data_IF_157331378686
#
_entry.id   IF_157331378686
#
_cell.length_a   1.000
_cell.length_b   1.000
_cell.length_c   1.000
_cell.angle_alpha   90.00
_cell.angle_beta   90.00
_cell.angle_gamma   90.00
#
_symmetry.space_group_name_H-M   'P 1'
#
loop_
_entity.id
_entity.type
_entity.pdbx_description
1 polymer ?
#
# COMPACT_ATOMS: atom_id res chain seq x y z
N UNK A 1 58.97 27.93 -21.80
CA UNK A 1 58.74 27.94 -23.36
C UNK A 1 57.43 26.98 -23.66
N UNK A 2 56.45 27.47 -24.59
CA UNK A 2 55.74 26.96 -25.36
C UNK A 2 54.95 25.32 -24.68
N UNK A 3 53.78 25.77 -23.87
CA UNK A 3 52.19 25.64 -25.13
C UNK A 3 52.33 24.56 -26.48
N UNK A 4 51.02 23.60 -25.75
CA UNK A 4 50.31 23.00 -27.07
C UNK A 4 48.94 22.64 -26.18
N UNK A 5 47.58 23.14 -26.91
CA UNK A 5 46.67 22.62 -25.85
C UNK A 5 45.96 21.92 -26.90
N UNK A 6 45.19 21.00 -26.54
CA UNK A 6 43.84 20.13 -27.35
C UNK A 6 42.68 20.32 -26.47
N UNK A 7 41.63 21.03 -26.78
CA UNK A 7 40.30 21.68 -26.76
C UNK A 7 39.29 20.59 -27.17
N UNK A 8 38.70 19.23 -26.32
CA UNK A 8 38.02 18.65 -26.85
C UNK A 8 36.74 19.47 -26.39
N UNK A 9 35.64 20.05 -27.45
CA UNK A 9 34.74 20.73 -27.20
C UNK A 9 33.58 19.98 -26.58
N UNK A 10 33.15 20.17 -25.18
CA UNK A 10 32.01 19.64 -24.30
C UNK A 10 30.54 20.48 -24.96
N UNK A 11 30.00 19.98 -25.55
CA UNK A 11 28.76 20.35 -25.96
C UNK A 11 27.73 21.01 -24.31
N UNK A 12 27.64 22.12 -24.32
CA UNK A 12 26.49 21.94 -23.31
C UNK A 12 25.52 21.60 -22.86
N UNK A 13 25.08 20.68 -22.39
CA UNK A 13 23.61 20.00 -21.90
C UNK A 13 22.95 21.03 -21.07
N UNK A 14 22.25 22.23 -21.56
CA UNK A 14 21.69 23.45 -21.36
C UNK A 14 20.08 22.68 -20.64
N UNK A 15 19.63 23.13 -19.90
CA UNK A 15 18.69 23.28 -19.71
C UNK A 15 17.25 21.94 -19.81
N UNK A 16 17.83 20.87 -18.72
CA UNK A 16 16.16 20.38 -18.60
C UNK A 16 15.95 20.48 -17.27
N UNK A 17 16.72 20.85 -16.36
CA UNK A 17 16.53 20.98 -14.73
C UNK A 17 15.37 21.92 -14.45
N UNK A 18 15.47 23.19 -15.47
CA UNK A 18 14.44 24.31 -15.08
C UNK A 18 13.12 23.78 -14.82
N UNK A 19 13.02 22.73 -15.84
CA UNK A 19 11.33 22.52 -16.29
C UNK A 19 10.65 21.62 -15.05
N UNK A 20 11.94 20.63 -14.79
CA UNK A 20 11.39 19.81 -13.43
C UNK A 20 10.93 19.98 -12.17
N UNK A 21 11.89 21.93 -11.77
CA UNK A 21 11.73 22.17 -10.64
C UNK A 21 10.15 23.36 -10.60
N UNK A 22 10.01 23.40 -11.41
CA UNK A 22 8.40 24.16 -11.80
C UNK A 22 7.36 23.03 -11.96
N UNK A 23 7.70 21.96 -12.24
CA UNK A 23 6.59 21.10 -12.11
C UNK A 23 6.12 20.47 -10.50
N UNK A 24 7.55 20.69 -9.71
CA UNK A 24 7.45 19.85 -8.18
C UNK A 24 6.44 20.94 -7.72
N UNK A 25 6.32 22.35 -7.63
CA UNK A 25 5.40 23.20 -6.93
C UNK A 25 3.82 23.24 -6.99
N UNK A 26 3.53 22.40 -8.26
CA UNK A 26 2.00 22.60 -8.52
C UNK A 26 1.52 21.15 -7.85
N UNK A 27 2.74 20.29 -7.38
CA UNK A 27 2.42 18.88 -6.65
C UNK A 27 1.99 19.56 -5.28
N UNK A 28 2.51 20.42 -4.79
CA UNK A 28 2.22 20.85 -3.59
C UNK A 28 0.80 20.75 -2.70
N UNK A 29 0.10 20.18 -2.83
CA UNK A 29 -1.08 19.65 -2.62
C UNK A 29 -1.79 20.71 -1.48
N UNK A 30 -2.49 21.57 -2.35
CA UNK A 30 -3.82 22.36 -1.77
C UNK A 30 -4.92 21.95 -0.52
N UNK A 31 -3.92 21.72 0.46
CA UNK A 31 -4.98 21.16 1.52
C UNK A 31 -6.63 22.15 1.45
N UNK A 32 -7.43 21.42 1.04
CA UNK A 32 -9.01 22.08 0.95
C UNK A 32 -8.91 21.49 2.76
N UNK A 33 -9.62 23.06 3.75
CA UNK A 33 -9.70 22.92 4.26
C UNK A 33 -11.14 22.73 4.27
N UNK A 34 -11.83 21.76 4.43
CA UNK A 34 -13.09 21.39 4.03
C UNK A 34 -13.53 21.84 5.44
N UNK A 35 -14.42 23.00 5.87
CA UNK A 35 -14.98 24.02 6.38
C UNK A 35 -16.50 23.70 6.37
N UNK A 36 -17.04 22.48 7.65
CA UNK A 36 -18.36 22.54 8.09
C UNK A 36 -18.09 22.35 9.28
N UNK A 37 -18.58 22.85 10.14
CA UNK A 37 -19.17 22.55 11.16
C UNK A 37 -20.07 22.41 11.53
N UNK A 38 -20.35 21.61 12.29
CA UNK A 38 -21.84 20.69 13.14
C UNK A 38 -22.50 19.62 12.79
N UNK A 39 -21.97 18.18 12.79
CA UNK A 39 -23.20 17.23 12.22
C UNK A 39 -22.95 16.14 13.60
N UNK A 40 -23.55 16.26 14.92
CA UNK A 40 -23.35 15.38 15.84
C UNK A 40 -24.62 14.19 15.54
N UNK A 41 -23.71 12.97 15.13
CA UNK A 41 -24.90 11.58 15.23
C UNK A 41 -24.10 11.21 16.46
N UNK A 42 -25.10 11.28 17.42
CA UNK A 42 -25.09 9.99 18.52
C UNK A 42 -24.84 8.92 18.70
N UNK A 43 -23.74 8.20 17.90
CA UNK A 43 -23.62 7.18 17.97
C UNK A 43 -23.65 6.50 19.42
N UNK A 44 -25.15 6.29 19.83
CA UNK A 44 -25.32 5.29 20.95
C UNK A 44 -24.29 3.98 20.68
N UNK A 45 -23.86 4.00 21.77
CA UNK A 45 -22.95 2.60 22.04
C UNK A 45 -24.04 1.23 22.55
N UNK A 46 -23.44 0.06 21.91
CA UNK A 46 -24.19 -1.22 22.45
C UNK A 46 -25.09 -1.93 21.68
N UNK A 47 -25.74 -1.96 20.30
CA UNK A 47 -26.12 -2.27 19.74
C UNK A 47 -25.23 -3.75 18.97
N UNK A 48 -25.35 -5.14 19.17
CA UNK A 48 -24.73 -6.31 18.49
C UNK A 48 -25.18 -6.19 16.93
N UNK A 49 -23.98 -5.93 15.86
CA UNK A 49 -24.15 -6.45 14.96
C UNK A 49 -24.80 -7.85 14.55
N UNK A 50 -26.40 -7.86 13.74
CA UNK A 50 -26.69 -9.09 13.97
C UNK A 50 -25.69 -9.93 12.63
N UNK A 51 -25.15 -11.04 13.09
CA UNK A 51 -24.69 -12.40 12.07
C UNK A 51 -25.65 -13.26 11.02
N UNK A 52 -25.74 -12.48 10.49
CA UNK A 52 -26.43 -13.78 9.45
C UNK A 52 -26.46 -14.93 9.78
N UNK A 53 -27.68 -15.52 10.05
CA UNK A 53 -27.43 -17.24 10.17
C UNK A 53 -27.61 -17.90 9.28
N UNK A 54 -26.80 -18.52 8.60
CA UNK A 54 -27.61 -19.26 7.18
C UNK A 54 -27.58 -20.57 7.87
N UNK A 55 -28.99 -20.76 7.50
CA UNK A 55 -29.50 -21.99 7.74
C UNK A 55 -29.68 -23.10 6.30
N UNK A 56 -28.88 -23.95 6.34
CA UNK A 56 -28.94 -24.86 5.33
C UNK A 56 -30.22 -25.93 5.33
N UNK A 57 -31.25 -26.03 5.00
CA UNK A 57 -32.57 -26.84 4.97
C UNK A 57 -31.78 -27.97 4.05
N UNK A 58 -31.73 -29.01 5.24
CA UNK A 58 -31.54 -30.57 4.71
C UNK A 58 -33.04 -30.76 4.48
N UNK A 59 -33.04 -31.50 2.92
CA UNK A 59 -34.11 -31.66 2.18
C UNK A 59 -34.85 -33.25 3.00
N UNK A 60 -36.30 -33.22 3.40
CA UNK A 60 -36.65 -34.72 3.35
C UNK A 60 -38.34 -33.98 2.72
N UNK A 61 -38.47 -34.68 1.49
CA UNK A 61 -39.39 -34.18 0.83
C UNK A 61 -40.87 -34.29 1.61
N UNK A 62 -42.11 -33.83 1.01
CA UNK A 62 -43.67 -34.17 0.55
C UNK A 62 -44.51 -32.99 -0.31
N UNK A 63 -44.67 -33.56 -1.22
CA UNK A 63 -46.42 -33.34 -1.62
C UNK A 63 -46.53 -32.11 -2.53
N UNK A 64 -46.14 -32.14 -3.52
CA UNK A 64 -46.83 -31.16 -5.14
C UNK A 64 -47.27 -29.87 -4.57
N UNK A 65 -47.15 -29.11 -5.76
CA UNK A 65 -48.19 -28.57 -6.93
C UNK A 65 -47.54 -27.87 -7.74
N UNK A 66 -47.86 -28.31 -9.06
CA UNK A 66 -47.03 -27.97 -10.31
C UNK A 66 -47.25 -26.17 -10.43
N UNK A 67 -46.11 -25.20 -11.24
CA UNK A 67 -46.47 -24.15 -11.70
C UNK A 67 -45.30 -23.97 -12.62
N UNK A 68 -45.15 -24.10 -13.73
CA UNK A 68 -44.76 -23.55 -15.09
C UNK A 68 -43.66 -22.19 -14.77
N UNK A 69 -42.71 -23.03 -15.49
CA UNK A 69 -41.61 -21.85 -16.12
C UNK A 69 -41.29 -20.56 -15.57
N UNK A 70 -39.91 -20.14 -14.91
CA UNK A 70 -40.00 -19.39 -15.03
C UNK A 70 -38.16 -19.25 -15.46
N UNK A 71 -37.65 -18.68 -16.42
CA UNK A 71 -36.20 -18.31 -17.09
C UNK A 71 -35.26 -18.11 -15.71
N UNK A 72 -34.09 -18.41 -16.07
CA UNK A 72 -33.34 -18.00 -14.77
C UNK A 72 -33.24 -16.56 -14.54
N UNK A 73 -33.58 -16.98 -12.78
CA UNK A 73 -33.08 -16.05 -12.23
C UNK A 73 -31.60 -15.10 -12.30
N UNK A 74 -31.48 -13.88 -12.52
CA UNK A 74 -30.01 -13.27 -12.79
C UNK A 74 -29.99 -13.61 -10.94
N UNK A 75 -28.66 -14.71 -10.65
CA UNK A 75 -28.18 -14.68 -9.27
C UNK A 75 -27.26 -13.94 -8.95
N UNK A 76 -27.28 -13.42 -7.65
CA UNK A 76 -26.67 -12.01 -6.48
C UNK A 76 -25.09 -12.35 -7.35
N UNK A 77 -24.28 -11.34 -7.75
CA UNK A 77 -23.02 -11.37 -7.30
C UNK A 77 -22.53 -12.47 -6.46
N UNK A 78 -22.92 -12.93 -5.44
CA UNK A 78 -22.67 -13.34 -3.96
C UNK A 78 -22.95 -15.18 -4.28
N UNK A 79 -23.92 -14.92 -5.01
CA UNK A 79 -23.98 -16.71 -5.39
C UNK A 79 -23.78 -16.88 -6.33
N UNK A 80 -23.51 -15.77 -8.01
CA UNK A 80 -22.00 -16.32 -8.63
C UNK A 80 -21.06 -16.54 -7.87
N UNK A 81 -20.45 -16.13 -6.73
CA UNK A 81 -19.29 -16.34 -6.01
C UNK A 81 -19.78 -17.28 -5.53
N UNK A 82 -20.03 -17.88 -4.98
CA UNK A 82 -20.77 -18.69 -3.99
C UNK A 82 -20.46 -20.29 -5.31
N UNK A 83 -21.37 -20.02 -6.37
CA UNK A 83 -21.56 -21.03 -7.25
C UNK A 83 -20.17 -21.83 -7.88
N UNK A 84 -19.31 -20.51 -8.27
CA UNK A 84 -18.27 -20.72 -8.62
C UNK A 84 -16.59 -20.82 -8.28
N UNK A 85 -16.88 -20.69 -6.65
CA UNK A 85 -16.16 -21.33 -6.15
C UNK A 85 -16.59 -23.18 -5.66
N UNK A 86 -17.52 -23.47 -5.56
CA UNK A 86 -18.39 -24.69 -5.25
C UNK A 86 -17.99 -25.74 -6.83
N UNK A 87 -18.03 -24.88 -8.21
CA UNK A 87 -17.37 -25.68 -9.58
C UNK A 87 -16.09 -25.60 -9.22
N UNK A 88 -15.27 -24.50 -8.50
CA UNK A 88 -14.02 -24.27 -9.24
C UNK A 88 -12.64 -25.64 -8.49
N UNK A 89 -12.48 -26.44 -9.26
CA UNK A 89 -11.72 -27.71 -9.26
C UNK A 89 -10.55 -27.51 -8.53
N UNK A 90 -10.48 -28.45 -7.70
CA UNK A 90 -9.34 -28.45 -6.83
C UNK A 90 -8.35 -28.60 -7.46
N UNK A 91 -6.71 -27.51 -7.20
CA UNK A 91 -5.68 -27.35 -7.21
C UNK A 91 -5.04 -29.08 -7.21
N UNK A 92 -3.84 -29.67 -8.21
CA UNK A 92 -3.57 -30.77 -8.37
C UNK A 92 -2.47 -31.25 -7.00
N UNK A 93 -2.26 -29.77 -6.16
CA UNK A 93 -1.56 -30.05 -5.12
C UNK A 93 -2.40 -30.84 -4.09
N UNK A 94 -3.59 -30.36 -4.32
CA UNK A 94 -4.84 -31.14 -3.11
C UNK A 94 -5.24 -33.13 -4.20
N UNK A 95 -4.48 -33.25 -5.07
CA UNK A 95 -4.95 -35.00 -5.47
C UNK A 95 -4.29 -35.59 -4.76
N UNK A 96 -5.22 -36.87 -4.44
CA UNK A 96 -4.59 -37.70 -3.46
C UNK A 96 -3.52 -38.72 -4.89
N UNK A 97 -2.40 -39.47 -3.94
CA UNK A 97 -1.18 -39.99 -4.87
C UNK A 97 -2.00 -41.02 -6.56
N UNK A 98 -2.84 -41.59 -6.27
CA UNK A 98 -3.34 -42.32 -7.37
C UNK A 98 -4.17 -41.81 -8.02
N UNK A 99 -4.68 -40.50 -7.79
CA UNK A 99 -4.99 -39.61 -9.19
C UNK A 99 -3.97 -38.72 -9.67
N UNK A 100 -3.22 -38.55 -8.97
CA UNK A 100 -1.57 -37.75 -9.20
C UNK A 100 -0.94 -38.60 -10.92
N UNK A 101 -0.93 -40.00 -10.75
CA UNK A 101 0.08 -41.02 -11.08
C UNK A 101 -1.55 -41.54 -12.54
N UNK A 102 -2.45 -41.39 -12.08
CA UNK A 102 -3.57 -41.62 -13.58
C UNK A 102 -3.42 -39.79 -14.33
N UNK A 103 -3.17 -38.66 -13.51
CA UNK A 103 -2.87 -37.67 -14.73
C UNK A 103 -1.46 -37.64 -15.15
N UNK A 104 -0.51 -38.08 -14.78
CA UNK A 104 0.57 -38.32 -15.32
C UNK A 104 0.53 -39.20 -16.44
N UNK A 105 -0.24 -40.27 -16.70
CA UNK A 105 -0.25 -41.58 -17.68
C UNK A 105 -0.97 -40.83 -18.77
N UNK A 106 -1.76 -39.80 -18.32
CA UNK A 106 -2.60 -39.08 -19.53
C UNK A 106 -2.08 -37.94 -20.08
N UNK A 107 -0.99 -37.12 -19.33
CA UNK A 107 -0.12 -36.42 -19.84
C UNK A 107 1.09 -36.60 -20.58
N UNK A 108 1.24 -38.03 -20.16
CA UNK A 108 2.06 -39.13 -21.56
C UNK A 108 1.38 -39.71 -22.48
N UNK A 109 0.33 -39.39 -22.24
CA UNK A 109 -1.01 -39.89 -23.40
C UNK A 109 -1.07 -38.80 -24.29
N UNK A 110 -0.89 -37.74 -24.17
CA UNK A 110 -1.54 -36.06 -24.50
C UNK A 110 -2.64 -36.00 -24.67
N UNK A 111 -3.06 -36.24 -23.35
CA UNK A 111 -4.67 -36.06 -23.45
C UNK A 111 -4.62 -35.45 -21.82
N UNK A 112 -4.96 -33.42 -22.16
CA UNK A 112 -4.80 -32.50 -21.12
C UNK A 112 -6.41 -32.90 -20.32
N UNK A 113 -6.46 -32.51 -19.12
CA UNK A 113 -7.52 -32.50 -18.33
C UNK A 113 -8.19 -30.94 -18.25
N UNK A 114 -9.07 -31.29 -18.12
CA UNK A 114 -10.21 -29.45 -18.26
C UNK A 114 -9.51 -28.56 -17.08
N UNK A 115 -9.52 -29.49 -16.05
CA UNK A 115 -8.30 -28.75 -15.05
C UNK A 115 -7.26 -28.24 -15.15
N UNK A 116 -6.05 -28.52 -15.84
CA UNK A 116 -5.07 -28.26 -16.52
C UNK A 116 -5.52 -27.02 -17.47
N UNK A 117 -6.24 -26.91 -19.02
CA UNK A 117 -6.67 -26.29 -19.89
C UNK A 117 -7.05 -25.02 -18.89
N UNK A 118 -7.60 -25.43 -18.07
CA UNK A 118 -8.10 -23.64 -17.53
C UNK A 118 -6.83 -23.51 -16.64
N UNK A 119 -6.03 -23.74 -15.65
CA UNK A 119 -4.83 -23.37 -15.19
C UNK A 119 -3.93 -23.33 -16.20
N UNK A 120 -3.34 -23.81 -17.52
CA UNK A 120 -3.19 -22.73 -18.58
C UNK A 120 -3.83 -21.69 -18.80
N UNK A 121 -4.82 -21.35 -19.16
CA UNK A 121 -5.39 -20.09 -19.60
C UNK A 121 -5.40 -19.14 -17.99
N UNK A 122 -5.27 -19.42 -17.17
CA UNK A 122 -5.28 -18.58 -16.12
C UNK A 122 -4.11 -17.86 -15.98
N UNK A 123 -3.12 -18.74 -15.73
CA UNK A 123 -1.80 -18.74 -15.83
C UNK A 123 -1.81 -17.47 -16.81
N UNK A 124 -1.74 -18.07 -18.95
CA UNK A 124 -1.70 -16.73 -19.63
C UNK A 124 -2.36 -15.62 -19.92
N UNK A 125 -3.44 -15.41 -19.26
CA UNK A 125 -3.98 -14.14 -18.77
C UNK A 125 -3.17 -13.41 -17.71
N UNK A 126 -2.38 -13.96 -16.54
CA UNK A 126 -1.88 -13.43 -15.48
C UNK A 126 -0.60 -12.84 -16.04
N UNK A 127 -0.10 -13.71 -17.00
CA UNK A 127 0.94 -13.70 -17.71
C UNK A 127 1.73 -12.00 -18.90
N UNK A 128 -0.11 -11.73 -19.04
CA UNK A 128 -0.32 -10.70 -20.11
C UNK A 128 -0.40 -9.48 -18.94
N UNK A 129 -0.83 -9.56 -17.60
CA UNK A 129 -0.87 -8.14 -16.86
C UNK A 129 0.35 -8.00 -16.36
N UNK A 130 1.61 -8.99 -16.43
CA UNK A 130 2.76 -8.74 -15.72
C UNK A 130 3.45 -7.98 -16.93
N UNK A 131 3.01 -8.26 -18.44
CA UNK A 131 3.73 -7.41 -19.03
C UNK A 131 3.39 -6.24 -19.42
N UNK A 132 2.22 -5.48 -19.08
CA UNK A 132 1.84 -4.13 -18.83
C UNK A 132 2.32 -3.50 -17.94
N UNK A 133 2.54 -1.79 -18.48
CA UNK A 133 2.95 -0.97 -17.25
C UNK A 133 2.60 -0.85 -15.97
N UNK A 134 3.03 -1.62 -14.86
CA UNK A 134 2.23 -1.73 -13.56
C UNK A 134 2.00 -0.33 -13.01
N UNK A 135 0.08 -0.38 -12.70
CA UNK A 135 -0.26 1.12 -12.65
C UNK A 135 -0.04 1.07 -10.92
N UNK A 136 1.04 1.91 -10.91
CA UNK A 136 1.44 2.58 -9.27
C UNK A 136 0.17 3.47 -9.05
N UNK A 137 -0.52 3.05 -8.37
CA UNK A 137 -1.73 4.09 -7.88
C UNK A 137 -3.22 3.31 -7.95
N UNK A 138 -3.87 4.48 -7.74
CA UNK A 138 -5.91 4.12 -8.02
C UNK A 138 -5.71 4.14 -9.59
N UNK A 139 -6.63 3.06 -9.89
CA UNK A 139 -6.96 2.63 -11.71
C UNK A 139 -7.56 4.39 -11.73
N UNK A 140 -6.62 4.81 -13.04
CA UNK A 140 -7.28 6.05 -13.54
C UNK A 140 -6.80 7.47 -13.27
N UNK A 141 -5.81 7.43 -12.25
CA UNK A 141 -5.02 8.43 -11.51
C UNK A 141 -3.63 8.17 -11.96
N UNK A 142 -3.46 7.08 -12.30
CA UNK A 142 -1.90 6.93 -12.73
C UNK A 142 -1.55 8.15 -13.67
N UNK A 143 -0.12 8.16 -13.30
CA UNK A 143 0.88 9.26 -14.06
C UNK A 143 0.84 8.94 -16.15
N UNK A 144 0.51 7.21 -16.31
CA UNK A 144 0.46 6.77 -17.69
C UNK A 144 -1.11 7.46 -18.15
N UNK A 145 -1.81 6.63 -17.27
CA UNK A 145 -3.63 7.10 -17.91
C UNK A 145 -3.84 8.75 -17.82
N UNK A 146 -3.02 9.58 -16.94
CA UNK A 146 -3.05 10.99 -16.94
C UNK A 146 -3.00 11.70 -18.42
N UNK A 147 -1.55 10.89 -19.07
CA UNK A 147 -0.89 11.55 -20.06
C UNK A 147 0.26 12.42 -19.68
N UNK A 148 1.05 12.36 -18.53
CA UNK A 148 2.42 12.76 -18.25
C UNK A 148 3.12 12.28 -18.64
N UNK A 149 3.05 10.98 -18.44
CA UNK A 149 4.20 9.81 -18.94
C UNK A 149 4.11 8.84 -19.70
N UNK A 150 4.52 8.86 -21.03
CA UNK A 150 4.69 8.09 -21.98
C UNK A 150 4.90 6.58 -21.69
N UNK A 151 4.19 6.01 -21.39
CA UNK A 151 4.41 4.19 -21.47
C UNK A 151 5.99 3.43 -21.88
N UNK A 152 6.00 4.19 -23.20
CA UNK A 152 7.12 3.44 -23.98
C UNK A 152 8.61 4.40 -23.81
N UNK A 153 8.78 5.62 -22.94
CA UNK A 153 9.73 6.23 -22.86
C UNK A 153 10.18 6.01 -21.06
N UNK A 154 9.40 4.92 -20.36
CA UNK A 154 10.02 4.42 -19.03
C UNK A 154 11.10 3.59 -19.36
N UNK A 155 12.67 4.39 -19.20
CA UNK A 155 13.87 3.26 -18.89
C UNK A 155 13.81 1.61 -18.51
N UNK A 156 13.54 0.61 -18.95
CA UNK A 156 13.61 -0.65 -18.60
C UNK A 156 14.81 -0.94 -17.54
N UNK A 157 15.00 -1.11 -16.53
CA UNK A 157 16.08 -1.48 -15.96
C UNK A 157 16.00 -2.88 -15.79
N UNK A 158 17.01 -3.81 -16.78
CA UNK A 158 17.44 -5.49 -16.44
C UNK A 158 17.60 -5.68 -15.02
N UNK A 159 16.87 -5.30 -13.89
CA UNK A 159 17.86 -6.07 -13.07
C UNK A 159 17.51 -7.97 -13.20
N UNK A 160 18.73 -8.19 -13.01
CA UNK A 160 18.93 -9.95 -13.23
C UNK A 160 18.39 -10.61 -11.84
N UNK A 161 17.34 -11.67 -12.03
CA UNK A 161 16.24 -11.97 -11.00
C UNK A 161 16.62 -12.19 -9.96
N UNK A 162 18.07 -13.08 -10.74
CA UNK A 162 19.45 -13.63 -9.17
C UNK A 162 19.54 -12.21 -7.85
N UNK A 163 20.19 -11.01 -8.71
CA UNK A 163 20.48 -10.09 -7.66
C UNK A 163 19.35 -9.19 -7.58
N UNK A 164 18.28 -9.39 -7.91
CA UNK A 164 16.59 -8.84 -7.21
C UNK A 164 16.51 -10.11 -5.74
N UNK A 165 16.70 -11.14 -6.43
CA UNK A 165 16.50 -12.12 -5.23
C UNK A 165 17.14 -12.02 -4.07
N UNK A 166 18.60 -11.69 -4.29
CA UNK A 166 19.46 -11.50 -3.12
C UNK A 166 19.14 -10.57 -2.28
N UNK A 167 18.76 -9.21 -3.15
CA UNK A 167 19.11 -7.76 -2.74
C UNK A 167 17.85 -7.63 -1.45
N UNK A 168 16.57 -8.21 -1.73
CA UNK A 168 15.39 -9.17 -1.11
C UNK A 168 15.74 -9.67 -0.11
N UNK A 169 16.67 -10.71 0.03
CA UNK A 169 16.44 -11.51 0.71
C UNK A 169 17.41 -11.02 2.31
N UNK A 170 18.45 -9.72 1.92
CA UNK A 170 19.54 -9.01 2.83
C UNK A 170 18.22 -8.05 3.61
N UNK A 171 17.12 -7.83 2.65
CA UNK A 171 16.25 -6.24 3.20
C UNK A 171 15.72 -7.15 4.08
N UNK A 172 15.31 -7.73 3.81
CA UNK A 172 14.06 -8.55 4.59
C UNK A 172 15.09 -9.46 6.15
N UNK A 173 16.32 -9.67 5.85
CA UNK A 173 16.85 -10.04 6.95
C UNK A 173 17.39 -8.99 7.81
N UNK A 174 18.04 -8.01 7.62
CA UNK A 174 18.28 -6.50 7.80
C UNK A 174 17.28 -6.36 8.66
N UNK A 175 15.77 -6.10 8.39
CA UNK A 175 14.83 -5.14 8.75
C UNK A 175 14.13 -6.03 9.87
N UNK A 176 14.08 -7.32 9.42
CA UNK A 176 14.11 -8.47 11.01
C UNK A 176 15.09 -8.46 11.87
N UNK A 177 16.47 -8.32 12.05
CA UNK A 177 17.48 -8.13 12.61
C UNK A 177 17.06 -6.68 13.76
N UNK A 178 17.06 -5.09 12.80
CA UNK A 178 16.25 -4.01 13.45
C UNK A 178 15.12 -3.93 14.33
N UNK A 179 13.88 -5.07 13.55
CA UNK A 179 12.49 -5.60 14.47
C UNK A 179 12.86 -5.58 16.03
N UNK A 180 13.77 -7.08 15.67
CA UNK A 180 14.13 -7.35 16.99
C UNK A 180 14.53 -6.80 17.92
N UNK A 181 15.80 -6.13 17.17
CA UNK A 181 16.36 -5.39 18.20
C UNK A 181 15.75 -4.62 18.90
N UNK A 182 14.58 -3.37 18.33
CA UNK A 182 13.93 -2.85 18.89
C UNK A 182 12.65 -3.54 19.58
N UNK A 183 11.82 -4.51 19.38
CA UNK A 183 11.28 -5.13 20.46
C UNK A 183 12.17 -5.79 21.48
N UNK A 184 13.56 -5.80 21.37
CA UNK A 184 14.01 -6.40 23.23
C UNK A 184 14.67 -4.70 23.73
N UNK A 185 14.50 -3.70 23.11
CA UNK A 185 14.91 -2.97 23.80
C UNK A 185 13.56 -2.13 24.01
N UNK A 186 12.47 -2.21 23.54
CA UNK A 186 11.12 -1.65 24.00
C UNK A 186 10.71 -2.67 25.02
N UNK A 187 10.87 -3.80 25.28
CA UNK A 187 10.25 -5.06 26.02
C UNK A 187 11.31 -4.55 27.44
N UNK A 188 12.09 -4.48 27.39
CA UNK A 188 13.19 -4.49 28.44
C UNK A 188 13.12 -2.76 29.08
N UNK A 189 12.99 -1.76 28.63
CA UNK A 189 12.39 -0.52 28.90
C UNK A 189 10.39 -0.76 29.57
N UNK A 190 10.29 -1.31 29.03
CA UNK A 190 8.84 -1.77 29.60
C UNK A 190 9.44 -2.40 31.44
N UNK A 191 9.89 -3.44 31.29
CA UNK A 191 10.18 -3.62 32.30
C UNK A 191 10.36 -2.95 33.52
N UNK A 192 11.66 -2.38 33.41
CA UNK A 192 12.25 -1.07 33.46
C UNK A 192 11.66 -0.35 34.21
N UNK A 193 10.37 0.22 33.34
CA UNK A 193 9.66 0.80 33.65
C UNK A 193 8.40 0.46 34.92
N UNK A 194 8.23 -0.48 34.71
CA UNK A 194 7.24 -1.35 35.92
C UNK A 194 7.79 -1.35 37.51
N UNK A 195 8.96 -2.10 37.10
CA UNK A 195 9.84 -2.09 38.32
C UNK A 195 10.21 -0.98 38.99
N UNK A 196 10.33 0.40 37.81
CA UNK A 196 10.66 1.74 38.77
C UNK A 196 9.37 2.12 39.48
N UNK A 197 7.90 1.55 38.85
CA UNK A 197 6.96 2.04 39.57
C UNK A 197 6.90 1.45 41.22
N UNK A 198 6.86 0.14 41.03
CA UNK A 198 7.31 -0.44 42.41
C UNK A 198 7.44 -0.32 43.18
N UNK A 199 9.24 0.44 42.86
CA UNK A 199 10.44 1.00 43.95
C UNK A 199 9.56 2.24 44.47
N UNK A 200 8.71 3.00 44.17
CA UNK A 200 8.06 4.03 44.29
C UNK A 200 7.29 4.32 45.64
N UNK A 201 7.24 4.92 46.97
CA UNK A 201 6.35 5.13 48.14
C UNK A 201 4.47 4.64 47.32
N UNK A 202 4.33 4.21 48.28
CA UNK A 202 2.84 4.22 48.05
C UNK A 202 1.20 4.98 47.77
N UNK A 203 2.09 6.47 48.47
CA UNK A 203 0.95 7.86 48.20
C UNK A 203 1.46 8.06 46.31
N UNK A 204 2.53 8.27 45.55
CA UNK A 204 3.00 8.17 44.59
C UNK A 204 3.02 6.77 43.37
N UNK A 205 2.71 5.68 43.82
CA UNK A 205 2.40 4.79 42.80
C UNK A 205 0.44 4.80 42.25
N UNK A 206 -0.36 5.10 43.51
CA UNK A 206 -1.54 5.38 42.64
C UNK A 206 -1.40 6.72 41.51
N UNK A 207 -0.43 7.77 41.43
CA UNK A 207 -0.48 8.54 40.56
C UNK A 207 0.29 8.72 39.21
N UNK A 208 0.99 7.25 39.55
CA UNK A 208 2.15 7.20 38.60
C UNK A 208 1.42 5.99 37.75
N UNK A 209 0.55 5.39 38.09
CA UNK A 209 -0.31 4.30 37.48
C UNK A 209 -1.24 4.78 36.28
N UNK A 210 -1.63 6.55 36.60
CA UNK A 210 -2.92 7.01 35.79
C UNK A 210 -1.91 7.79 34.85
N UNK A 211 -2.47 7.16 33.65
CA UNK A 211 -2.05 7.47 32.02
C UNK A 211 -1.86 9.36 31.79
N UNK A 212 -1.01 10.05 31.67
CA UNK A 212 -1.02 11.29 31.79
C UNK A 212 -1.65 11.65 30.26
N UNK A 213 -2.27 12.59 30.55
CA UNK A 213 -3.61 12.89 28.78
C UNK A 213 -3.01 14.10 28.60
N UNK A 214 -1.80 15.08 29.13
CA UNK A 214 -1.24 15.70 28.42
C UNK A 214 -0.74 16.04 26.65
N UNK A 215 -1.55 16.64 25.88
CA UNK A 215 -0.85 16.79 24.74
C UNK A 215 0.33 17.04 24.46
N UNK A 216 0.90 16.69 23.60
CA UNK A 216 2.47 17.00 22.82
C UNK A 216 2.14 18.41 22.66
N UNK A 217 3.79 18.51 23.00
CA UNK A 217 4.46 19.94 23.06
C UNK A 217 4.24 20.38 21.59
N UNK A 218 3.16 21.90 21.10
CA UNK A 218 3.47 22.12 19.44
C UNK A 218 4.76 22.08 19.12
N UNK A 219 5.67 22.34 20.06
CA UNK A 219 6.83 22.55 19.33
C UNK A 219 7.99 21.30 19.22
N UNK A 220 7.56 20.11 18.48
CA UNK A 220 8.12 18.71 18.52
C UNK A 220 7.69 19.04 17.29
N UNK A 221 9.21 19.47 16.40
CA UNK A 221 9.65 19.15 15.66
C UNK A 221 10.33 17.83 14.84
N UNK A 222 9.64 17.44 13.77
CA UNK A 222 10.12 16.19 13.17
C UNK A 222 12.03 16.51 12.65
N UNK A 223 12.39 15.32 12.76
CA UNK A 223 13.73 15.40 12.24
C UNK A 223 13.99 16.02 10.49
N UNK A 224 14.63 17.13 10.37
CA UNK A 224 14.97 16.90 9.16
C UNK A 224 15.99 16.63 8.80
N UNK A 225 16.32 16.45 7.60
CA UNK A 225 17.19 16.12 6.80
C UNK A 225 18.47 16.78 7.28
N UNK A 226 18.54 18.08 7.09
CA UNK A 226 19.33 19.37 7.38
C UNK A 226 19.20 20.42 8.33
N UNK A 227 20.20 20.55 9.79
CA UNK A 227 20.15 21.23 10.35
C UNK A 227 18.96 22.83 10.17
N UNK A 228 18.47 23.35 11.07
CA UNK A 228 17.92 24.95 10.96
C UNK A 228 18.68 25.86 10.51
N UNK A 229 18.48 26.46 9.83
CA UNK A 229 19.70 27.64 9.11
C UNK A 229 19.22 29.11 10.11
N UNK A 230 20.57 29.60 10.92
CA UNK A 230 20.44 30.63 11.57
C UNK A 230 20.00 32.07 11.24
N UNK A 231 19.16 32.81 12.02
CA UNK A 231 18.84 33.89 11.15
C UNK A 231 17.69 33.75 9.70
N UNK A 232 17.13 32.59 9.44
CA UNK A 232 16.33 32.45 8.17
C UNK A 232 15.01 33.26 8.70
N UNK A 233 14.16 33.37 9.96
CA UNK A 233 12.83 33.71 10.38
C UNK A 233 13.15 35.38 10.29
N UNK A 234 14.54 35.90 10.44
CA UNK A 234 14.63 37.32 10.92
C UNK A 234 14.85 38.14 9.01
N UNK A 235 15.33 37.18 8.32
CA UNK A 235 15.68 37.18 6.85
C UNK A 235 14.41 36.59 6.58
N UNK A 236 13.29 36.28 6.20
CA UNK A 236 12.16 36.50 5.85
C UNK A 236 11.19 37.03 7.15
N UNK A 237 11.36 37.59 8.05
CA UNK A 237 10.45 38.93 8.24
C UNK A 237 11.48 40.27 7.78
N UNK A 238 12.70 40.29 7.54
CA UNK A 238 13.19 41.49 6.93
C UNK A 238 12.13 41.21 5.19
N UNK A 239 12.38 40.57 4.77
CA UNK A 239 12.28 40.66 3.31
C UNK A 239 10.28 40.99 2.72
N UNK A 240 9.84 40.70 3.71
CA UNK A 240 8.24 40.90 4.21
C UNK A 240 7.96 42.14 4.37
N UNK A 241 8.64 42.97 5.66
CA UNK A 241 8.52 44.00 5.74
C UNK A 241 9.46 44.97 4.80
N UNK A 242 10.29 44.70 3.61
CA UNK A 242 10.52 45.39 2.17
C UNK A 242 9.29 45.35 1.21
N UNK A 243 8.88 44.37 1.16
CA UNK A 243 7.69 44.06 0.35
C UNK A 243 5.98 44.79 0.99
N UNK A 244 5.93 44.67 2.28
CA UNK A 244 4.33 45.39 2.15
C UNK A 244 4.59 46.81 2.44
N UNK A 245 6.17 47.69 2.29
CA UNK A 245 6.03 48.89 2.29
C UNK A 245 6.40 49.93 0.92
N UNK A 246 6.34 48.38 -0.24
CA UNK A 246 5.74 49.04 -1.86
C UNK A 246 5.12 49.03 -2.50
N UNK A 247 3.45 48.59 -1.66
CA UNK A 247 2.11 48.58 -2.58
C UNK A 247 1.37 49.96 -1.85
N UNK A 248 1.35 51.38 -2.17
CA UNK A 248 0.37 52.01 -1.92
C UNK A 248 0.26 53.35 -3.53
N UNK A 249 -0.84 53.36 -4.45
CA UNK A 249 -1.31 54.44 -5.46
C UNK A 249 -0.88 53.71 -6.51
N UNK A 250 -1.45 52.63 -7.23
CA UNK A 250 -2.12 53.54 -8.60
C UNK A 250 -3.66 52.80 -8.40
#
# INVERSE_FOLDING_TARGET
>A
MMRIAEARKMRSLGSSYACLESLSYQFLQRCLVSGTAKGKSKIKGAQPLKRSKVTTKKGTGSGDSNQKDGGPRRKSEFDELVDECLASTSPIRFLKPKEKAREAEREKMGLKSKVMEEQEKKWKKMKNEFDSPFFMGTPGLDLITLGLVDADKIPKYELTVEDGRRLAKEYSRVLMRKHRARQAAESAFLRCKKEAIEALPEGLKAAALVPDLTPFPANRFMATLTPPIEGYLEKVKEAAKRSSGKEKLR
#
